data_IF_806526181896
#
_entry.id   IF_806526181896
#
_cell.length_a   1.000
_cell.length_b   1.000
_cell.length_c   1.000
_cell.angle_alpha   90.00
_cell.angle_beta   90.00
_cell.angle_gamma   90.00
#
_symmetry.space_group_name_H-M   'P 1'
#
loop_
_entity.id
_entity.type
_entity.pdbx_description
1 polymer ?
#
# COMPACT_ATOMS: atom_id res chain seq x y z
N UNK A 1 -10.55 -24.26 3.38
CA UNK A 1 -9.81 -23.67 2.19
C UNK A 1 -10.62 -23.51 1.41
N UNK A 2 -11.37 -23.96 0.53
CA UNK A 2 -12.57 -23.72 -0.75
C UNK A 2 -12.89 -22.36 -0.38
N UNK A 3 -13.15 -21.71 0.37
CA UNK A 3 -13.86 -19.91 0.66
C UNK A 3 -12.54 -19.33 0.61
N UNK A 4 -11.56 -19.92 1.19
CA UNK A 4 -10.71 -18.93 0.92
C UNK A 4 -9.91 -19.20 -0.57
N UNK A 5 -10.00 -19.63 -0.99
CA UNK A 5 -9.57 -20.25 -2.77
C UNK A 5 -10.68 -19.61 -3.49
N UNK A 6 -12.14 -19.27 -3.33
CA UNK A 6 -13.05 -18.77 -3.97
C UNK A 6 -12.53 -17.14 -3.89
N UNK A 7 -12.89 -16.90 -2.41
CA UNK A 7 -12.24 -14.61 -1.85
C UNK A 7 -11.21 -14.69 -2.99
N UNK A 8 -10.05 -15.22 -2.80
CA UNK A 8 -8.86 -14.50 -3.81
C UNK A 8 -9.27 -14.57 -4.96
N UNK A 9 -9.82 -15.56 -5.57
CA UNK A 9 -10.20 -15.60 -7.31
C UNK A 9 -11.30 -14.41 -7.60
N UNK A 10 -12.02 -14.47 -6.41
CA UNK A 10 -13.49 -13.54 -6.96
C UNK A 10 -12.52 -11.57 -7.09
N UNK A 11 -11.70 -11.88 -5.96
CA UNK A 11 -11.19 -10.33 -5.58
C UNK A 11 -9.75 -10.47 -6.84
N UNK A 12 -9.42 -11.32 -7.01
CA UNK A 12 -8.09 -10.79 -8.57
C UNK A 12 -8.89 -10.71 -9.39
N UNK A 13 -10.29 -11.82 -9.80
CA UNK A 13 -10.97 -10.92 -11.18
C UNK A 13 -11.09 -9.95 -11.17
N UNK A 14 -11.86 -9.64 -10.04
CA UNK A 14 -12.72 -7.80 -10.20
C UNK A 14 -11.52 -7.45 -9.97
N UNK A 15 -10.13 -7.23 -9.46
CA UNK A 15 -9.47 -6.06 -9.62
C UNK A 15 -8.82 -6.07 -10.91
N UNK A 16 -8.47 -7.22 -11.65
CA UNK A 16 -7.94 -7.02 -13.33
C UNK A 16 -9.31 -6.67 -13.85
N UNK A 17 -10.39 -7.20 -13.60
CA UNK A 17 -11.46 -6.49 -14.74
C UNK A 17 -11.55 -4.87 -14.65
N UNK A 18 -11.34 -4.36 -13.47
CA UNK A 18 -11.38 -3.05 -13.03
C UNK A 18 -10.14 -2.21 -14.10
N UNK A 19 -9.10 -2.78 -14.47
CA UNK A 19 -7.79 -2.37 -14.43
C UNK A 19 -8.44 -2.32 -16.53
N UNK A 20 -9.45 -3.35 -17.35
CA UNK A 20 -9.88 -3.15 -18.41
C UNK A 20 -10.69 -2.30 -18.61
N UNK A 21 -11.45 -1.30 -17.56
CA UNK A 21 -12.53 -0.42 -17.32
C UNK A 21 -11.54 0.95 -18.28
N UNK A 22 -12.41 2.10 -18.09
CA UNK A 22 -11.85 3.15 -18.38
C UNK A 22 -11.48 3.69 -16.93
N UNK A 23 -10.35 5.06 -16.92
CA UNK A 23 -9.74 4.94 -16.06
C UNK A 23 -9.70 5.42 -14.62
N UNK A 24 -11.42 5.75 -14.71
CA UNK A 24 -12.25 6.50 -13.80
C UNK A 24 -12.64 5.47 -12.69
N UNK A 25 -13.29 4.11 -13.40
CA UNK A 25 -13.31 3.12 -12.72
C UNK A 25 -12.46 2.97 -11.75
N UNK A 26 -10.97 2.52 -12.08
CA UNK A 26 -10.12 2.29 -11.23
C UNK A 26 -9.68 3.91 -10.31
N UNK A 27 -9.93 5.04 -10.48
CA UNK A 27 -10.03 5.40 -9.71
C UNK A 27 -11.21 6.01 -8.41
N UNK A 28 -12.21 5.49 -8.63
CA UNK A 28 -13.34 5.31 -8.01
C UNK A 28 -12.80 3.96 -7.36
N UNK A 29 -12.71 2.77 -7.56
CA UNK A 29 -12.73 1.58 -6.80
C UNK A 29 -11.22 1.70 -5.81
N UNK A 30 -10.20 2.49 -6.02
CA UNK A 30 -8.92 2.42 -5.32
C UNK A 30 -9.39 3.70 -4.43
N UNK A 31 -10.52 4.64 -4.64
CA UNK A 31 -11.44 5.82 -3.65
C UNK A 31 -11.85 4.83 -2.62
N UNK A 32 -12.94 4.24 -2.84
CA UNK A 32 -13.55 3.36 -1.88
C UNK A 32 -12.85 2.04 -1.39
N UNK A 33 -11.50 1.62 -1.96
CA UNK A 33 -10.70 0.78 -0.94
C UNK A 33 -10.17 1.62 0.40
N UNK A 34 -9.78 2.84 -0.21
CA UNK A 34 -8.98 3.80 0.45
C UNK A 34 -9.87 4.05 1.81
N UNK A 35 -10.87 4.33 1.59
CA UNK A 35 -12.32 4.61 2.79
C UNK A 35 -12.54 3.01 3.46
N UNK A 36 -12.98 1.93 3.13
CA UNK A 36 -12.69 0.78 3.85
C UNK A 36 -11.68 0.80 4.26
N UNK A 37 -10.56 0.83 3.84
CA UNK A 37 -9.20 0.68 4.83
C UNK A 37 -9.21 1.31 6.19
N UNK A 38 -9.29 2.82 6.06
CA UNK A 38 -9.64 3.98 6.81
C UNK A 38 -10.66 3.54 8.09
N UNK A 39 -11.94 2.90 7.85
CA UNK A 39 -12.98 2.31 8.33
C UNK A 39 -12.34 1.32 9.54
N UNK A 40 -11.47 0.81 8.57
CA UNK A 40 -11.15 -0.90 9.38
C UNK A 40 -10.78 -0.68 10.57
N UNK A 41 -9.54 0.75 9.98
CA UNK A 41 -8.11 1.12 11.12
C UNK A 41 -8.97 1.96 12.32
N UNK A 42 -9.97 2.57 11.88
CA UNK A 42 -10.67 3.95 13.11
C UNK A 42 -11.46 2.85 13.82
N UNK A 43 -11.98 1.37 13.14
CA UNK A 43 -12.76 0.43 14.02
C UNK A 43 -11.52 -0.31 14.85
N UNK A 44 -10.56 -0.88 14.12
CA UNK A 44 -8.94 -1.20 15.12
C UNK A 44 -8.92 -0.44 16.22
N UNK A 45 -8.56 0.86 16.03
CA UNK A 45 -8.20 2.24 16.75
C UNK A 45 -9.23 1.91 18.43
N UNK A 46 -10.72 2.25 18.11
CA UNK A 46 -11.87 2.06 18.76
C UNK A 46 -11.98 3.87 18.19
N UNK A 47 -11.68 4.34 17.65
CA UNK A 47 -12.30 5.93 17.21
C UNK A 47 -13.52 6.21 17.19
N UNK A 48 -14.07 7.75 17.81
CA UNK A 48 -15.45 7.48 18.06
C UNK A 48 -15.65 8.45 16.67
N UNK A 49 -17.28 8.37 16.65
CA UNK A 49 -17.72 8.97 15.70
C UNK A 49 -16.95 10.61 15.24
N UNK A 50 -16.69 11.32 16.02
CA UNK A 50 -16.45 12.74 15.28
C UNK A 50 -14.82 12.60 15.04
N UNK A 51 -14.02 11.44 15.58
CA UNK A 51 -12.78 11.12 14.57
C UNK A 51 -12.72 10.65 13.49
N UNK A 52 -13.67 9.55 13.23
CA UNK A 52 -14.24 8.92 11.86
C UNK A 52 -14.38 9.88 10.82
N UNK A 53 -15.67 11.07 11.48
CA UNK A 53 -15.75 12.06 10.17
C UNK A 53 -14.50 13.08 9.94
N UNK A 54 -13.88 13.13 10.79
CA UNK A 54 -12.53 13.95 10.49
C UNK A 54 -11.58 13.31 9.58
N UNK A 55 -11.42 12.06 10.18
CA UNK A 55 -10.42 11.14 9.53
C UNK A 55 -11.22 11.24 8.02
N UNK A 56 -11.71 10.63 7.54
CA UNK A 56 -13.24 10.95 6.41
C UNK A 56 -12.78 11.96 5.47
N UNK A 57 -13.11 13.23 6.17
CA UNK A 57 -13.05 14.44 5.51
C UNK A 57 -11.80 14.74 4.98
N UNK A 58 -10.63 14.42 6.13
CA UNK A 58 -9.27 14.85 5.64
C UNK A 58 -8.96 13.75 4.60
N UNK A 59 -9.16 12.51 4.65
CA UNK A 59 -8.79 11.67 3.31
C UNK A 59 -9.56 12.45 2.18
N UNK A 60 -10.69 12.56 1.79
CA UNK A 60 -11.64 13.32 0.92
C UNK A 60 -10.61 14.46 0.49
N UNK A 61 -10.13 15.36 1.32
CA UNK A 61 -9.63 16.33 0.65
C UNK A 61 -8.14 16.21 0.40
N UNK A 62 -7.13 14.76 0.77
CA UNK A 62 -5.96 14.97 0.12
C UNK A 62 -6.17 14.22 -0.61
N UNK A 63 -7.27 13.48 -0.86
CA UNK A 63 -7.43 12.58 -2.44
C UNK A 63 -7.80 13.58 -3.19
N UNK A 64 -8.36 14.39 -3.06
CA UNK A 64 -8.95 15.50 -4.15
C UNK A 64 -7.61 16.41 -4.81
N UNK A 65 -7.00 16.89 -3.72
CA UNK A 65 -5.32 17.20 -3.61
C UNK A 65 -4.55 17.21 -4.75
N UNK A 66 -4.41 15.48 -4.49
CA UNK A 66 -3.84 14.29 -5.26
C UNK A 66 -4.15 14.93 -6.65
N UNK A 67 -5.41 14.38 -7.13
CA UNK A 67 -6.06 14.18 -7.87
C UNK A 67 -6.04 15.67 -9.20
N UNK A 68 -6.34 16.94 -8.29
CA UNK A 68 -6.13 17.91 -8.62
C UNK A 68 -4.54 18.55 -9.11
N UNK A 69 -3.79 18.15 -8.17
CA UNK A 69 -2.13 17.75 -8.85
C UNK A 69 -1.88 17.23 -10.18
N UNK A 70 -2.74 16.45 -10.44
CA UNK A 70 -1.91 15.70 -11.49
C UNK A 70 -3.20 16.41 -12.52
N UNK A 71 -4.39 16.59 -12.48
CA UNK A 71 -5.23 16.46 -13.07
C UNK A 71 -4.82 18.75 -14.62
N UNK A 72 -3.88 19.21 -13.42
CA UNK A 72 -3.66 20.71 -13.91
C UNK A 72 -2.29 20.57 -14.90
N UNK A 73 -1.23 19.37 -14.65
CA UNK A 73 -0.45 19.46 -15.13
C UNK A 73 0.85 20.16 -14.39
N UNK A 74 0.85 20.89 -13.26
CA UNK A 74 1.44 22.31 -12.75
C UNK A 74 2.46 21.55 -11.48
N UNK A 75 3.48 20.89 -12.16
CA UNK A 75 4.90 20.18 -11.21
C UNK A 75 4.36 21.24 -10.01
N UNK A 76 5.20 22.29 -9.95
CA UNK A 76 5.56 23.25 -8.43
C UNK A 76 4.05 23.02 -8.01
N UNK A 77 2.85 23.76 -8.21
CA UNK A 77 1.55 23.75 -7.68
C UNK A 77 0.92 22.75 -7.00
N UNK A 78 1.54 21.87 -8.23
CA UNK A 78 0.66 19.81 -7.25
C UNK A 78 1.41 19.85 -6.18
N UNK A 79 3.01 20.07 -5.74
CA UNK A 79 3.51 19.78 -4.44
C UNK A 79 3.27 20.56 -3.64
N UNK A 80 2.88 22.10 -3.74
CA UNK A 80 2.26 23.60 -3.06
C UNK A 80 0.75 22.79 -2.23
N UNK A 81 0.17 22.21 -3.25
CA UNK A 81 -1.61 21.51 -3.04
C UNK A 81 -1.10 20.86 -1.83
N UNK A 82 -0.75 19.55 -2.36
CA UNK A 82 -0.26 18.15 -1.75
C UNK A 82 0.52 18.66 0.34
N UNK A 83 1.03 19.54 -0.53
CA UNK A 83 1.81 19.74 1.13
C UNK A 83 1.00 20.93 2.31
N UNK A 84 0.42 21.56 1.50
CA UNK A 84 -1.19 22.01 2.06
C UNK A 84 -2.07 21.68 2.66
N UNK A 85 -2.58 20.48 1.53
CA UNK A 85 -3.63 19.16 2.45
C UNK A 85 -2.99 18.31 3.65
N UNK A 86 -1.25 18.21 3.52
CA UNK A 86 -1.26 17.45 4.45
C UNK A 86 -1.08 18.59 5.91
N UNK A 87 -0.45 19.75 5.71
CA UNK A 87 -0.69 21.09 6.81
C UNK A 87 -2.43 20.95 7.55
N UNK A 88 -2.89 20.82 5.98
CA UNK A 88 -4.67 20.81 6.88
C UNK A 88 -4.78 19.53 7.58
N UNK A 89 -4.70 18.77 7.17
CA UNK A 89 -5.00 17.33 8.11
C UNK A 89 -4.42 17.66 9.10
N UNK A 90 -3.45 17.87 9.22
CA UNK A 90 -2.44 18.00 11.07
C UNK A 90 -3.26 18.97 11.76
N UNK A 91 -3.47 20.12 11.11
CA UNK A 91 -3.74 21.24 11.92
C UNK A 91 -5.92 20.84 12.16
N UNK A 92 -6.73 20.13 11.26
CA UNK A 92 -7.82 19.83 11.65
C UNK A 92 -8.00 18.17 12.90
N UNK A 93 -6.64 17.66 12.96
CA UNK A 93 -6.07 17.04 14.20
C UNK A 93 -5.85 17.64 15.20
N UNK A 94 -4.94 18.61 15.01
CA UNK A 94 -4.38 19.20 16.08
C UNK A 94 -5.65 19.98 16.61
N UNK A 95 -6.49 20.77 15.77
CA UNK A 95 -7.96 21.41 16.36
C UNK A 95 -8.48 20.45 17.36
N UNK A 96 -8.84 18.84 17.06
CA UNK A 96 -9.70 17.87 17.71
C UNK A 96 -8.73 17.54 18.57
N UNK A 97 -7.38 17.49 19.18
CA UNK A 97 -7.37 17.33 20.62
C UNK A 97 -7.58 18.37 21.39
N UNK A 98 -7.75 19.48 21.30
CA UNK A 98 -8.44 20.54 21.75
C UNK A 98 -9.54 20.36 22.08
N UNK A 99 -10.30 20.23 21.01
CA UNK A 99 -12.14 19.98 21.35
C UNK A 99 -12.35 18.92 21.80
N UNK A 100 -11.45 18.05 21.77
CA UNK A 100 -12.10 16.57 22.55
C UNK A 100 -10.55 16.19 24.06
N UNK A 101 -9.94 17.51 24.52
CA UNK A 101 -9.55 17.75 25.66
C UNK A 101 -10.23 17.14 27.07
N UNK A 102 -9.53 16.06 27.95
CA UNK A 102 -10.17 15.73 28.74
C UNK A 102 -11.17 14.36 28.30
N UNK A 103 -11.32 14.23 27.43
CA UNK A 103 -12.59 13.05 26.56
C UNK A 103 -11.68 11.70 25.40
N UNK A 104 -10.73 11.97 25.43
CA UNK A 104 -9.76 11.59 24.26
C UNK A 104 -8.02 11.79 24.98
N UNK A 105 -7.46 10.91 24.98
CA UNK A 105 -5.86 11.17 24.75
C UNK A 105 -5.98 11.46 23.49
N UNK A 106 -4.48 12.65 23.43
CA UNK A 106 -4.01 13.28 22.40
C UNK A 106 -3.44 11.92 21.25
N UNK A 107 -2.78 11.14 22.11
CA UNK A 107 -1.73 10.09 21.22
C UNK A 107 -2.95 9.49 20.13
N UNK A 108 -4.08 9.03 21.10
CA UNK A 108 -5.30 8.25 20.12
C UNK A 108 -6.03 9.07 18.77
N UNK A 109 -5.94 10.56 19.06
CA UNK A 109 -6.31 11.58 17.71
C UNK A 109 -5.07 11.76 16.99
N UNK A 110 -3.86 11.87 17.30
CA UNK A 110 -2.39 11.99 15.93
C UNK A 110 -2.18 10.68 16.10
N UNK A 111 -2.58 9.42 16.57
CA UNK A 111 -2.48 8.15 15.99
C UNK A 111 -3.03 7.84 14.15
N UNK A 112 -4.35 8.55 14.96
CA UNK A 112 -5.58 8.14 13.74
C UNK A 112 -5.28 9.40 12.72
N UNK A 113 -4.34 10.36 12.87
CA UNK A 113 -4.39 11.13 11.71
C UNK A 113 -3.35 10.86 11.56
N UNK A 114 -2.02 10.39 11.26
CA UNK A 114 -1.17 9.63 11.23
C UNK A 114 -1.59 8.43 10.41
N UNK A 115 -2.44 7.28 10.74
CA UNK A 115 -2.72 6.20 9.65
C UNK A 115 -3.63 6.85 8.53
N UNK A 116 -4.65 7.94 8.90
CA UNK A 116 -5.44 9.06 7.56
C UNK A 116 -3.85 9.05 6.76
N UNK A 117 -3.05 10.11 6.45
CA UNK A 117 -2.10 10.59 6.19
C UNK A 117 -1.20 9.03 5.26
N UNK A 118 -0.88 8.36 6.15
CA UNK A 118 -0.17 7.14 5.58
C UNK A 118 -1.31 6.07 4.81
N UNK A 119 -2.25 5.87 4.86
CA UNK A 119 -3.33 5.08 4.06
C UNK A 119 -3.44 5.76 2.64
N UNK A 120 -3.92 6.95 2.69
CA UNK A 120 -4.36 8.03 1.59
C UNK A 120 -2.92 8.57 0.78
N UNK A 121 -1.68 8.77 1.21
CA UNK A 121 -0.50 8.71 0.68
C UNK A 121 -0.42 7.77 0.35
N UNK A 122 0.00 6.63 0.67
CA UNK A 122 0.18 5.38 0.00
C UNK A 122 -0.24 4.93 -1.36
N UNK A 123 -1.44 4.85 -0.57
CA UNK A 123 -2.52 4.34 -1.84
C UNK A 123 -2.61 4.96 -2.95
N UNK A 124 -2.68 6.47 -2.44
CA UNK A 124 -2.50 7.55 -3.55
C UNK A 124 -0.69 7.29 -4.58
N UNK A 125 0.00 6.75 -4.41
CA UNK A 125 1.14 6.64 -4.78
C UNK A 125 0.85 5.72 -6.07
N UNK A 126 0.04 4.49 -5.46
CA UNK A 126 -0.36 3.60 -6.46
C UNK A 126 -1.31 4.00 -7.66
N UNK A 127 -2.31 4.86 -7.51
CA UNK A 127 -2.67 5.89 -8.44
C UNK A 127 -1.83 6.86 -9.56
N UNK A 128 -1.03 7.47 -8.26
CA UNK A 128 0.24 8.50 -9.22
C UNK A 128 1.02 7.25 -10.16
N UNK A 129 1.28 5.69 -10.07
CA UNK A 129 2.06 5.12 -10.53
C UNK A 129 1.58 4.76 -11.74
N UNK A 130 0.14 4.43 -11.94
CA UNK A 130 -0.56 4.50 -12.73
C UNK A 130 -0.65 5.28 -14.05
N UNK A 131 -1.07 7.01 -13.48
CA UNK A 131 -1.31 7.72 -14.26
C UNK A 131 -0.08 9.01 -14.79
N UNK A 132 0.95 8.47 -13.61
CA UNK A 132 2.43 9.03 -14.23
C UNK A 132 3.21 7.68 -15.13
N UNK A 133 3.28 6.78 -15.13
CA UNK A 133 3.94 5.88 -16.04
C UNK A 133 2.51 5.09 -16.84
N UNK A 134 2.22 4.00 -16.20
CA UNK A 134 1.65 2.81 -16.86
C UNK A 134 0.60 2.05 -15.90
N UNK A 135 -0.28 1.24 -16.37
CA UNK A 135 -0.55 -0.03 -15.65
C UNK A 135 0.66 -0.89 -15.32
N UNK A 136 1.38 -0.93 -16.27
CA UNK A 136 2.09 -2.44 -16.00
C UNK A 136 3.23 -2.21 -14.87
N UNK A 137 3.68 -0.79 -14.94
CA UNK A 137 4.72 -0.35 -13.83
C UNK A 137 3.89 -0.30 -12.12
N UNK A 138 2.95 0.33 -12.25
CA UNK A 138 1.88 -0.05 -11.31
C UNK A 138 1.56 -1.20 -10.93
N UNK A 139 1.15 -2.52 -11.31
CA UNK A 139 1.09 -4.00 -11.10
C UNK A 139 2.34 -4.49 -10.94
N UNK A 140 3.58 -3.88 -10.71
CA UNK A 140 4.87 -4.42 -10.11
C UNK A 140 4.80 -4.36 -8.75
N UNK A 141 4.01 -3.10 -8.14
CA UNK A 141 4.39 -2.91 -6.64
C UNK A 141 3.23 -4.05 -6.34
N UNK A 142 2.20 -4.39 -6.81
CA UNK A 142 1.16 -5.60 -6.35
C UNK A 142 2.04 -6.63 -6.72
N UNK A 143 2.75 -7.22 -7.94
CA UNK A 143 3.62 -8.32 -8.17
C UNK A 143 4.33 -8.97 -7.17
N UNK A 144 5.54 -7.29 -6.80
CA UNK A 144 6.52 -7.79 -5.90
C UNK A 144 6.19 -7.78 -4.22
N UNK A 145 4.97 -7.73 -3.88
CA UNK A 145 4.92 -7.05 -2.78
C UNK A 145 3.90 -8.90 -2.14
N UNK A 146 3.13 -9.40 -3.40
CA UNK A 146 2.43 -10.64 -3.60
C UNK A 146 3.21 -12.02 -3.43
N UNK A 147 4.57 -12.00 -4.33
CA UNK A 147 5.30 -12.61 -4.70
C UNK A 147 6.78 -12.83 -3.45
N UNK A 148 6.92 -11.20 -2.47
CA UNK A 148 7.77 -11.63 -1.21
C UNK A 148 6.84 -12.69 -0.32
N UNK A 149 5.46 -12.58 -0.14
CA UNK A 149 5.20 -12.77 0.61
C UNK A 149 4.61 -14.22 0.31
N UNK A 150 4.74 -14.55 -0.87
CA UNK A 150 4.19 -16.02 -1.14
C UNK A 150 5.25 -17.02 -1.03
N UNK A 151 6.96 -16.64 -2.01
CA UNK A 151 8.11 -17.27 -1.37
C UNK A 151 8.57 -17.00 0.03
N UNK A 152 8.54 -15.99 0.74
CA UNK A 152 8.87 -16.17 2.29
C UNK A 152 7.43 -16.91 2.53
N UNK A 153 6.86 -16.99 2.65
CA UNK A 153 5.66 -18.54 3.28
C UNK A 153 6.34 -19.65 3.10
N UNK A 154 6.53 -19.80 1.70
CA UNK A 154 7.49 -21.46 1.38
C UNK A 154 8.48 -21.48 1.93
N UNK A 155 9.51 -20.61 1.63
CA UNK A 155 10.89 -20.72 1.94
C UNK A 155 10.74 -20.72 3.92
N UNK A 156 10.40 -20.20 4.49
CA UNK A 156 10.24 -20.16 5.97
C UNK A 156 9.75 -21.48 6.16
N UNK A 157 8.22 -21.83 5.82
CA UNK A 157 7.98 -23.20 6.05
C UNK A 157 9.08 -24.76 5.89
N UNK A 158 9.77 -24.36 4.78
CA UNK A 158 9.97 -25.50 4.40
C UNK A 158 11.89 -25.57 4.80
N UNK A 159 12.30 -23.99 4.96
CA UNK A 159 13.79 -24.07 5.24
C UNK A 159 14.12 -22.95 6.82
N UNK A 160 12.90 -22.43 7.03
CA UNK A 160 12.99 -21.55 8.32
C UNK A 160 13.37 -22.60 9.60
N UNK A 161 14.50 -22.08 10.48
CA UNK A 161 14.95 -22.59 11.37
C UNK A 161 15.05 -21.10 12.71
N UNK A 162 15.15 -20.19 12.26
CA UNK A 162 15.25 -18.92 13.13
C UNK A 162 14.22 -17.72 12.65
N UNK A 163 13.79 -17.42 14.21
CA UNK A 163 12.43 -16.52 14.24
C UNK A 163 12.59 -14.82 14.03
N UNK A 164 12.08 -14.38 13.14
CA UNK A 164 12.36 -12.86 12.43
C UNK A 164 11.74 -11.90 13.68
N UNK A 165 10.68 -11.82 14.54
CA UNK A 165 10.21 -11.26 15.46
C UNK A 165 9.02 -12.02 16.19
N UNK A 166 9.34 -12.65 17.30
CA UNK A 166 7.96 -13.67 17.28
C UNK A 166 7.24 -13.10 18.17
N UNK A 167 7.34 -11.39 19.15
CA UNK A 167 6.63 -10.73 19.51
C UNK A 167 5.66 -10.60 18.23
N UNK A 168 5.82 -10.16 17.46
CA UNK A 168 5.07 -9.59 16.64
C UNK A 168 4.44 -10.76 15.60
N UNK A 169 4.59 -11.44 15.20
CA UNK A 169 4.74 -12.65 14.01
C UNK A 169 5.32 -13.16 14.26
N UNK A 170 4.85 -14.45 15.11
CA UNK A 170 5.59 -15.60 15.66
C UNK A 170 5.54 -16.75 14.20
N UNK A 171 5.21 -16.88 13.41
CA UNK A 171 5.32 -17.52 12.15
C UNK A 171 6.65 -17.11 11.00
N UNK A 172 7.07 -16.08 11.18
CA UNK A 172 7.95 -15.31 10.73
C UNK A 172 9.01 -15.79 10.44
N UNK A 173 10.57 -16.11 9.91
CA UNK A 173 11.84 -16.72 9.61
C UNK A 173 12.32 -15.62 9.11
N UNK A 174 13.90 -15.75 9.27
CA UNK A 174 14.93 -14.98 8.80
C UNK A 174 15.13 -15.62 7.37
N UNK A 175 15.28 -17.00 7.46
CA UNK A 175 15.43 -17.72 5.86
C UNK A 175 14.13 -17.67 5.09
N UNK A 176 12.64 -17.50 5.41
CA UNK A 176 11.55 -17.38 4.80
C UNK A 176 11.80 -15.72 4.65
N UNK A 177 11.99 -14.79 5.11
CA UNK A 177 12.41 -12.78 4.88
C UNK A 177 13.49 -12.78 3.76
N UNK A 178 14.63 -14.25 3.89
CA UNK A 178 15.58 -13.56 2.67
C UNK A 178 14.76 -14.35 1.59
N UNK A 179 14.33 -15.45 1.43
CA UNK A 179 13.60 -15.74 0.34
C UNK A 179 12.94 -15.70 -0.07
N UNK A 180 12.14 -14.71 0.46
CA UNK A 180 10.72 -13.71 -0.04
C UNK A 180 11.65 -12.60 -1.05
N UNK A 181 12.83 -11.83 -0.33
CA UNK A 181 13.21 -10.97 -1.37
C UNK A 181 13.80 -11.17 -2.69
N UNK A 182 14.46 -12.70 -2.48
CA UNK A 182 15.19 -13.67 -3.94
C UNK A 182 13.91 -13.65 -4.59
N UNK A 183 12.77 -14.15 -3.80
CA UNK A 183 11.77 -14.95 -5.05
C UNK A 183 11.02 -13.73 -5.81
N UNK A 184 11.08 -12.24 -5.02
CA UNK A 184 10.43 -10.85 -5.55
C UNK A 184 11.45 -10.62 -6.79
N UNK A 185 12.83 -10.51 -6.38
CA UNK A 185 13.68 -10.10 -7.31
C UNK A 185 13.37 -11.35 -8.49
N UNK A 186 13.27 -12.88 -8.72
CA UNK A 186 13.32 -13.14 -9.52
C UNK A 186 11.95 -13.41 -10.82
N UNK A 187 11.02 -13.17 -9.65
CA UNK A 187 9.45 -11.98 -9.99
C UNK A 187 9.67 -11.17 -11.04
N UNK A 188 10.17 -10.04 -10.22
CA UNK A 188 10.17 -8.89 -10.91
C UNK A 188 10.74 -8.70 -12.43
N UNK A 189 12.04 -9.61 -12.48
CA UNK A 189 12.84 -9.88 -13.20
C UNK A 189 12.07 -10.22 -14.56
N UNK A 190 11.22 -11.30 -14.36
CA UNK A 190 10.40 -12.17 -15.25
C UNK A 190 8.92 -11.43 -15.75
N UNK A 191 8.28 -10.57 -14.89
CA UNK A 191 7.41 -9.52 -15.24
C UNK A 191 7.88 -8.74 -16.53
N UNK A 192 9.05 -8.03 -15.73
CA UNK A 192 9.54 -6.88 -16.60
C UNK A 192 9.64 -7.37 -17.90
N UNK A 193 10.51 -8.88 -18.06
CA UNK A 193 10.86 -9.46 -19.36
C UNK A 193 9.93 -9.83 -19.97
N UNK A 194 8.58 -10.19 -19.82
CA UNK A 194 7.56 -10.35 -19.97
C UNK A 194 6.68 -9.16 -20.96
N UNK A 195 6.83 -8.18 -19.76
CA UNK A 195 6.06 -6.73 -20.33
C UNK A 195 6.59 -5.91 -21.32
N UNK A 196 7.91 -6.12 -21.40
CA UNK A 196 8.69 -5.64 -22.51
C UNK A 196 8.82 -6.68 -24.03
N UNK A 197 8.70 -7.73 -23.75
CA UNK A 197 7.96 -8.82 -24.94
C UNK A 197 6.85 -8.64 -25.69
N UNK A 198 6.09 -8.52 -24.96
CA UNK A 198 4.67 -8.64 -25.47
C UNK A 198 3.83 -7.38 -25.24
N UNK A 199 4.25 -6.56 -24.58
CA UNK A 199 3.59 -4.83 -24.97
C UNK A 199 4.19 -3.89 -25.48
N UNK A 200 5.81 -4.10 -25.91
CA UNK A 200 6.74 -3.05 -26.68
C UNK A 200 6.03 -2.00 -25.96
N UNK A 201 6.60 -1.61 -24.43
CA UNK A 201 6.18 -0.51 -23.95
C UNK A 201 7.29 0.37 -24.21
N UNK A 202 7.29 1.64 -24.93
CA UNK A 202 8.40 2.76 -24.63
C UNK A 202 9.05 3.20 -23.43
N UNK A 203 8.30 2.78 -22.57
CA UNK A 203 8.87 3.30 -21.25
C UNK A 203 9.97 2.39 -20.38
N UNK A 204 10.00 1.33 -20.67
CA UNK A 204 11.19 0.62 -20.40
C UNK A 204 12.70 1.21 -21.28
N UNK A 205 12.64 1.90 -20.95
CA UNK A 205 14.17 2.50 -21.30
C UNK A 205 15.13 2.02 -21.24
N UNK A 206 14.89 0.93 -20.11
CA UNK A 206 16.73 0.58 -19.60
C UNK A 206 17.49 -0.29 -20.63
N UNK A 207 18.98 0.04 -20.51
CA UNK A 207 19.55 -1.03 -21.30
C UNK A 207 19.51 -2.27 -20.59
N UNK A 208 19.16 -2.82 -19.21
CA UNK A 208 19.08 -3.79 -18.53
C UNK A 208 18.02 -3.83 -17.83
N UNK A 209 16.99 -4.59 -18.19
CA UNK A 209 15.63 -4.79 -17.72
C UNK A 209 15.67 -6.13 -16.51
N UNK A 210 16.83 -6.57 -16.52
CA UNK A 210 17.61 -7.78 -15.69
C UNK A 210 17.51 -6.85 -13.98
N UNK A 211 18.66 -6.36 -14.04
CA UNK A 211 19.09 -5.05 -13.15
C UNK A 211 17.77 -4.29 -12.52
N UNK A 212 16.83 -3.90 -13.20
CA UNK A 212 15.73 -3.14 -12.63
C UNK A 212 14.94 -4.21 -12.18
N UNK A 213 14.50 -5.36 -12.27
CA UNK A 213 13.71 -6.06 -11.72
C UNK A 213 14.38 -6.49 -10.64
N UNK A 214 15.45 -6.75 -10.55
CA UNK A 214 16.28 -7.19 -9.37
C UNK A 214 16.61 -5.88 -8.45
N UNK A 215 16.53 -4.38 -8.91
CA UNK A 215 16.35 -3.57 -8.12
C UNK A 215 15.13 -3.75 -7.16
N UNK A 216 13.84 -3.36 -8.34
CA UNK A 216 12.78 -3.32 -7.32
C UNK A 216 12.41 -4.23 -6.85
N UNK A 217 12.60 -5.79 -7.32
CA UNK A 217 12.37 -6.94 -6.30
C UNK A 217 13.15 -6.58 -5.05
N UNK A 218 14.54 -6.26 -4.98
CA UNK A 218 15.36 -6.39 -3.98
C UNK A 218 14.79 -5.21 -3.01
N UNK A 219 14.53 -4.05 -3.28
CA UNK A 219 13.87 -3.50 -2.64
C UNK A 219 12.57 -3.15 -2.10
N UNK A 220 11.90 -3.32 -3.49
CA UNK A 220 10.50 -3.38 -2.83
C UNK A 220 10.09 -4.79 -1.78
N UNK A 221 10.74 -5.58 -2.24
CA UNK A 221 10.69 -7.02 -1.44
C UNK A 221 11.29 -7.07 0.13
N UNK A 222 12.21 -6.12 0.15
CA UNK A 222 12.73 -5.89 1.43
C UNK A 222 11.84 -5.21 2.38
N UNK A 223 10.88 -4.23 1.75
CA UNK A 223 10.64 -2.96 2.27
C UNK A 223 8.92 -3.41 2.31
N UNK A 224 8.21 -4.11 1.67
CA UNK A 224 7.19 -5.04 1.82
C UNK A 224 6.78 -5.62 3.17
N UNK A 225 7.75 -6.55 3.42
CA UNK A 225 7.71 -6.95 4.85
C UNK A 225 7.66 -6.24 5.65
N UNK A 226 8.23 -5.26 6.09
CA UNK A 226 8.56 -4.04 7.30
C UNK A 226 7.09 -4.07 6.88
N UNK A 227 5.76 -3.54 5.93
CA UNK A 227 4.46 -3.22 6.03
C UNK A 227 3.45 -3.65 6.30
N UNK A 228 4.05 -5.43 6.52
CA UNK A 228 3.26 -6.52 6.90
C UNK A 228 3.88 -6.82 8.67
N UNK A 229 5.03 -6.36 8.72
CA UNK A 229 5.39 -6.65 10.16
C UNK A 229 4.42 -5.24 10.96
N UNK A 230 4.84 -4.22 10.35
CA UNK A 230 4.24 -2.65 10.83
C UNK A 230 2.68 -2.90 11.04
N UNK A 231 1.90 -3.69 10.39
CA UNK A 231 0.59 -3.90 10.52
C UNK A 231 0.16 -5.12 11.18
N UNK A 232 0.95 -5.83 11.77
CA UNK A 232 1.31 -6.71 12.36
C UNK A 232 1.47 -6.50 13.74
N UNK A 233 2.41 -5.29 13.51
CA UNK A 233 2.53 -4.91 15.11
C UNK A 233 1.02 -3.98 15.71
N UNK A 234 0.56 -3.26 14.70
CA UNK A 234 -0.77 -2.40 15.25
C UNK A 234 -1.72 -3.34 15.97
N UNK A 235 -2.11 -4.87 14.81
CA UNK A 235 -2.67 -5.42 15.46
C UNK A 235 -2.83 -6.10 17.10
N UNK A 236 -1.47 -6.37 16.77
CA UNK A 236 -0.92 -6.57 18.50
C UNK A 236 -1.43 -5.78 19.64
N UNK A 237 -1.30 -4.12 19.15
CA UNK A 237 -1.23 -3.25 20.23
C UNK A 237 -2.48 -2.94 20.39
N UNK A 238 -3.44 -3.33 19.44
CA UNK A 238 -4.68 -2.95 19.68
C UNK A 238 -5.75 -4.17 19.91
N UNK A 239 -5.18 -5.10 20.13
CA UNK A 239 -5.79 -6.82 20.48
C UNK A 239 -6.49 -7.06 19.27
N UNK A 240 -6.60 -6.99 18.51
CA UNK A 240 -7.45 -7.43 17.15
C UNK A 240 -6.21 -8.77 16.28
N UNK A 241 -6.92 -9.70 15.43
CA UNK A 241 -6.65 -10.26 15.07
C UNK A 241 -6.06 -10.03 13.30
N UNK A 242 -7.24 -9.74 12.81
CA UNK A 242 -7.49 -8.64 11.55
C UNK A 242 -8.48 -7.28 11.86
N UNK A 243 -8.06 -6.90 10.40
CA UNK A 243 -8.52 -5.61 10.43
C UNK A 243 -9.94 -5.36 10.38
N UNK A 244 -10.57 -6.25 9.46
CA UNK A 244 -11.47 -6.10 9.02
C UNK A 244 -12.49 -7.77 9.28
N UNK A 245 -13.25 -8.15 8.03
CA UNK A 245 -13.66 -9.26 7.72
C UNK A 245 -14.35 -9.24 6.65
N UNK A 246 -14.32 -8.70 5.74
CA UNK A 246 -14.64 -8.05 4.46
C UNK A 246 -14.45 -9.25 3.41
N UNK A 247 -13.54 -9.76 3.63
CA UNK A 247 -12.96 -10.96 2.79
C UNK A 247 -12.80 -12.03 3.79
N UNK A 248 -14.34 -12.86 3.01
CA UNK A 248 -14.33 -14.76 4.22
C UNK A 248 -12.82 -15.13 4.43
N UNK A 249 -12.31 -15.35 5.72
CA UNK A 249 -11.29 -16.07 5.95
C UNK A 249 -9.61 -15.48 5.50
N UNK A 250 -9.56 -14.29 4.82
CA UNK A 250 -8.29 -13.49 4.59
C UNK A 250 -8.32 -11.90 5.17
N UNK A 251 -9.80 -11.45 6.15
CA UNK A 251 -9.78 -10.38 6.54
C UNK A 251 -10.51 -9.33 6.20
N UNK A 252 -9.36 -7.90 6.23
CA UNK A 252 -10.14 -6.96 5.89
C UNK A 252 -9.13 -6.66 4.46
N UNK A 253 -9.68 -5.10 3.40
CA UNK A 253 -8.46 -4.64 2.64
C UNK A 253 -7.31 -4.44 3.64
N UNK A 254 -6.76 -3.76 4.78
CA UNK A 254 -5.96 -3.11 5.45
C UNK A 254 -4.73 -4.47 5.73
N UNK A 255 -5.56 -5.97 5.69
CA UNK A 255 -4.84 -6.94 5.87
C UNK A 255 -4.75 -7.74 4.11
N UNK A 256 -5.10 -7.05 3.47
CA UNK A 256 -4.62 -7.21 1.90
C UNK A 256 -3.70 -6.49 1.32
N UNK A 257 -3.49 -4.94 1.85
CA UNK A 257 -3.03 -4.10 0.77
C UNK A 257 -1.65 -3.25 2.31
N UNK A 258 -1.17 -4.09 3.71
CA UNK A 258 -0.49 -3.69 4.29
C UNK A 258 0.77 -3.95 4.04
N UNK A 259 1.13 -4.79 3.20
CA UNK A 259 2.56 -4.84 2.41
C UNK A 259 2.52 -4.03 1.21
N UNK A 260 1.70 -3.59 0.46
CA UNK A 260 1.54 -3.16 -1.29
C UNK A 260 1.71 -1.25 -0.41
N UNK A 261 1.34 -0.96 0.62
CA UNK A 261 1.00 0.27 1.03
C UNK A 261 2.18 0.76 1.30
N UNK A 262 2.97 -0.08 2.27
CA UNK A 262 4.46 0.09 2.67
C UNK A 262 5.60 0.94 1.19
N UNK A 263 5.58 -0.39 0.46
CA UNK A 263 6.28 0.23 -1.13
C UNK A 263 6.04 0.75 -1.69
N UNK A 264 4.58 1.02 -1.91
CA UNK A 264 3.88 2.02 -3.07
C UNK A 264 4.55 3.30 -3.14
N UNK A 265 4.86 4.24 -1.97
CA UNK A 265 5.83 5.41 -2.55
C UNK A 265 7.07 5.06 -3.20
N UNK A 266 7.95 4.40 -2.57
CA UNK A 266 8.86 3.88 -3.19
C UNK A 266 9.09 3.20 -4.78
N UNK A 267 8.10 2.71 -5.06
CA UNK A 267 7.85 1.83 -6.37
C UNK A 267 7.52 3.29 -7.28
N UNK A 268 6.73 4.48 -6.46
CA UNK A 268 6.63 5.67 -7.33
C UNK A 268 7.85 6.24 -7.80
N UNK A 269 8.56 6.43 -6.43
CA UNK A 269 9.67 7.45 -6.67
C UNK A 269 10.84 6.39 -7.48
N UNK A 270 10.72 5.58 -7.16
CA UNK A 270 12.40 4.58 -8.08
C UNK A 270 12.16 4.61 -9.39
N UNK A 271 10.98 4.55 -9.93
CA UNK A 271 11.37 4.63 -11.90
C UNK A 271 11.50 6.28 -12.01
N UNK A 272 11.23 7.53 -11.40
CA UNK A 272 11.63 8.25 -11.23
C UNK A 272 12.80 8.90 -11.41
N UNK A 273 13.84 8.23 -10.39
CA UNK A 273 14.98 8.45 -10.19
C UNK A 273 15.90 7.67 -11.54
N UNK A 274 15.32 6.51 -11.48
CA UNK A 274 16.09 5.59 -12.47
C UNK A 274 16.16 6.65 -14.02
N UNK A 275 14.64 6.63 -14.32
CA UNK A 275 14.67 7.34 -15.67
C UNK A 275 15.08 8.93 -15.86
N UNK A 276 15.73 9.42 -14.84
CA UNK A 276 16.46 11.02 -14.54
C UNK A 276 15.16 11.94 -14.67
N UNK A 277 14.10 11.79 -14.30
CA UNK A 277 12.44 12.74 -14.69
C UNK A 277 12.82 13.73 -13.49
N UNK A 278 13.79 13.76 -12.58
CA UNK A 278 13.98 14.22 -11.73
C UNK A 278 14.72 15.68 -12.04
#
# INVERSE_FOLDING_TARGET
MVKRIITSVVALAVFVGILFLPPIYFTVALAAVILFMLYECYSATKADVGMKIIGFISAVILMSSIYFCKAIEWDTFAWATASIGIIFIIALHMITVVAKHGKRNYKDILSNGFLTMYIVISMGCVWLTKETFDTATMLLTFICAWSCDTFAYFTGRFLGKHKLIPHVSPNKTVEGSVGGVVGAMVICIVYLLIVKNVFDTNMLTWSNVVVEGAVYGLVGGALSQLGDLIASAIKRDTGIKDFGWIFPGHGGFMDRFDSVMFIAPIMYILPMVIFGIM
#
